data_IF_192948192908
#
_entry.id   IF_192948192908
#
_cell.length_a   1.000
_cell.length_b   1.000
_cell.length_c   1.000
_cell.angle_alpha   90.00
_cell.angle_beta   90.00
_cell.angle_gamma   90.00
#
_symmetry.space_group_name_H-M   'P 1'
#
loop_
_entity.id
_entity.type
_entity.pdbx_description
1 polymer ?
#
# COMPACT_ATOMS: atom_id res chain seq x y z
N UNK A 1 -41.32 4.30 -40.04
CA UNK A 1 -41.57 3.18 -41.23
C UNK A 1 -40.90 4.10 -41.96
N UNK A 2 -39.57 3.63 -42.44
CA UNK A 2 -38.96 3.85 -43.63
C UNK A 2 -37.52 3.22 -42.96
N UNK A 3 -37.58 2.04 -43.69
CA UNK A 3 -36.14 1.16 -43.78
C UNK A 3 -35.60 1.57 -45.30
N UNK A 4 -34.38 1.71 -45.00
CA UNK A 4 -33.32 1.07 -46.25
C UNK A 4 -32.12 1.54 -45.88
N UNK A 5 -31.23 0.85 -45.66
CA UNK A 5 -30.27 -0.18 -46.33
C UNK A 5 -29.49 -0.14 -47.54
N UNK A 6 -28.30 0.31 -47.26
CA UNK A 6 -27.03 0.02 -48.15
C UNK A 6 -25.91 -0.74 -47.52
N UNK A 7 -25.68 -2.00 -47.90
CA UNK A 7 -24.42 -2.97 -47.67
C UNK A 7 -24.48 -3.41 -49.27
N UNK A 8 -23.47 -3.33 -49.54
CA UNK A 8 -22.38 -4.27 -50.60
C UNK A 8 -20.86 -3.62 -51.18
N UNK A 9 -20.06 -3.95 -50.79
CA UNK A 9 -18.45 -3.86 -51.32
C UNK A 9 -18.54 -4.80 -52.31
N UNK A 10 -17.57 -4.94 -53.27
CA UNK A 10 -16.65 -5.80 -53.22
C UNK A 10 -15.59 -5.96 -53.87
N UNK A 11 -14.12 -6.92 -53.36
CA UNK A 11 -13.10 -7.32 -53.65
C UNK A 11 -11.57 -7.26 -53.66
N UNK A 12 -10.84 -7.37 -53.04
CA UNK A 12 -10.27 -9.09 -53.15
C UNK A 12 -8.38 -9.08 -53.45
N UNK A 13 -7.83 -9.88 -52.85
CA UNK A 13 -6.79 -10.85 -53.06
C UNK A 13 -5.79 -10.20 -52.90
N UNK A 14 -4.41 -10.79 -53.19
CA UNK A 14 -4.02 -12.13 -52.73
C UNK A 14 -2.44 -11.77 -52.06
N UNK A 15 -2.15 -13.53 -51.69
CA UNK A 15 -0.56 -13.63 -51.64
C UNK A 15 0.72 -13.08 -50.49
N UNK A 16 1.49 -14.01 -50.07
CA UNK A 16 1.48 -15.08 -50.06
C UNK A 16 2.65 -15.05 -49.15
N UNK A 17 2.73 -16.83 -48.53
CA UNK A 17 4.40 -17.06 -48.24
C UNK A 17 5.27 -16.69 -47.09
N UNK A 18 5.20 -17.66 -46.00
CA UNK A 18 6.77 -18.26 -45.89
C UNK A 18 7.07 -18.46 -44.32
N UNK A 19 6.48 -19.80 -44.47
CA UNK A 19 7.54 -21.00 -43.10
C UNK A 19 8.74 -20.48 -43.32
N UNK A 20 9.52 -20.34 -42.26
CA UNK A 20 10.75 -20.86 -42.00
C UNK A 20 10.94 -21.36 -40.43
N UNK A 21 10.90 -23.04 -40.74
CA UNK A 21 11.69 -23.80 -39.44
C UNK A 21 12.94 -23.57 -38.94
N UNK A 22 12.73 -22.82 -37.35
CA UNK A 22 14.26 -23.09 -36.94
C UNK A 22 14.44 -23.97 -35.65
N UNK A 23 14.30 -25.14 -35.76
CA UNK A 23 14.96 -25.46 -34.46
C UNK A 23 16.42 -25.05 -34.09
N UNK A 24 16.92 -24.96 -32.66
CA UNK A 24 18.22 -24.72 -32.26
C UNK A 24 17.81 -23.99 -30.64
N UNK A 25 18.18 -24.73 -29.53
CA UNK A 25 18.98 -24.23 -28.78
C UNK A 25 18.33 -24.26 -27.42
N UNK A 26 18.11 -25.17 -26.24
CA UNK A 26 17.83 -24.51 -25.10
C UNK A 26 18.76 -23.73 -24.79
N UNK A 27 18.46 -22.83 -24.08
CA UNK A 27 20.20 -21.97 -22.99
C UNK A 27 18.97 -21.39 -21.86
N UNK A 28 19.03 -22.66 -20.92
CA UNK A 28 18.77 -22.05 -19.35
C UNK A 28 20.01 -21.49 -19.09
N UNK A 29 19.59 -19.88 -18.71
CA UNK A 29 19.91 -19.15 -18.36
C UNK A 29 19.27 -18.91 -17.01
N UNK A 30 19.38 -19.71 -15.92
CA UNK A 30 19.47 -19.67 -14.81
C UNK A 30 19.69 -18.02 -14.31
N UNK A 31 18.89 -16.70 -14.39
CA UNK A 31 18.65 -15.95 -13.62
C UNK A 31 18.53 -15.76 -12.40
N UNK A 32 19.62 -16.34 -11.37
CA UNK A 32 20.02 -15.98 -9.99
C UNK A 32 19.65 -14.93 -9.56
N UNK A 33 19.13 -14.56 -8.99
CA UNK A 33 18.77 -13.26 -8.52
C UNK A 33 19.90 -12.97 -8.13
N UNK A 34 20.09 -11.47 -9.16
CA UNK A 34 20.95 -10.14 -8.62
C UNK A 34 20.26 -9.47 -7.41
N UNK A 35 21.14 -9.54 -6.46
CA UNK A 35 20.81 -8.88 -5.44
C UNK A 35 20.51 -7.47 -5.70
N UNK A 36 19.63 -6.34 -6.07
CA UNK A 36 19.19 -5.14 -6.33
C UNK A 36 19.95 -4.57 -5.54
N UNK A 37 21.63 -3.96 -6.19
CA UNK A 37 22.46 -3.28 -6.06
C UNK A 37 21.87 -1.79 -5.80
N UNK A 38 20.72 -1.12 -4.86
CA UNK A 38 20.48 -0.34 -4.96
C UNK A 38 20.19 0.01 -3.17
N UNK A 39 21.73 0.11 -2.17
CA UNK A 39 21.56 0.48 -1.25
C UNK A 39 21.01 1.60 -0.52
N UNK A 40 19.50 1.76 -0.81
CA UNK A 40 18.99 2.80 0.35
C UNK A 40 18.56 1.95 1.31
N UNK A 41 18.83 1.83 2.51
CA UNK A 41 18.57 1.10 3.63
C UNK A 41 17.60 2.50 3.97
N UNK A 42 16.24 2.02 4.73
CA UNK A 42 15.86 3.31 5.16
C UNK A 42 16.25 3.28 6.86
N UNK A 43 15.50 4.66 7.47
CA UNK A 43 16.36 5.40 8.35
C UNK A 43 15.94 4.16 9.36
N UNK A 44 15.09 3.45 9.50
CA UNK A 44 15.25 2.72 10.53
C UNK A 44 16.65 1.16 10.69
N UNK A 45 16.89 1.01 11.77
CA UNK A 45 17.89 -0.11 12.25
C UNK A 45 17.18 -1.59 11.59
N UNK A 46 17.18 -2.05 10.09
CA UNK A 46 17.06 -2.92 10.12
C UNK A 46 17.98 -4.04 10.28
N UNK A 47 17.64 -5.12 11.59
CA UNK A 47 18.16 -6.15 11.97
C UNK A 47 17.73 -7.04 11.16
N UNK A 48 18.71 -7.14 10.15
CA UNK A 48 18.36 -8.73 9.10
C UNK A 48 18.22 -9.72 10.17
N UNK A 49 17.01 -10.39 10.32
CA UNK A 49 15.98 -11.36 10.44
C UNK A 49 15.54 -12.51 9.74
N UNK A 50 16.07 -13.78 10.13
CA UNK A 50 15.33 -15.04 9.86
C UNK A 50 14.37 -15.47 9.67
N UNK A 51 13.98 -16.78 8.13
CA UNK A 51 12.76 -17.11 7.82
C UNK A 51 11.64 -17.42 8.60
N UNK A 52 11.35 -16.26 9.05
CA UNK A 52 10.11 -16.52 10.40
C UNK A 52 8.66 -16.31 9.43
N UNK A 53 7.82 -16.81 9.56
CA UNK A 53 6.67 -16.78 9.32
C UNK A 53 6.08 -15.62 9.79
N UNK A 54 5.50 -15.11 9.60
CA UNK A 54 4.82 -13.73 10.37
C UNK A 54 3.91 -14.33 11.21
N UNK A 55 3.55 -13.54 12.59
CA UNK A 55 2.80 -14.68 13.57
C UNK A 55 1.40 -14.35 13.76
N UNK A 56 1.14 -13.30 12.86
CA UNK A 56 -0.21 -12.73 13.18
C UNK A 56 -1.02 -13.77 11.90
N UNK A 57 -2.30 -13.77 11.97
CA UNK A 57 -3.15 -14.19 10.75
C UNK A 57 -4.18 -13.05 10.74
N UNK A 58 -4.48 -12.54 9.47
CA UNK A 58 -6.17 -11.65 9.43
C UNK A 58 -7.31 -12.15 10.33
N UNK A 59 -7.36 -13.80 10.69
CA UNK A 59 -8.58 -14.82 10.70
C UNK A 59 -8.40 -14.46 12.13
N UNK A 60 -7.19 -14.14 12.99
CA UNK A 60 -6.64 -13.78 14.37
C UNK A 60 -7.36 -12.59 14.77
N UNK A 61 -7.45 -11.87 14.18
CA UNK A 61 -7.29 -9.98 14.85
C UNK A 61 -8.63 -9.12 13.81
N UNK A 62 -9.28 -8.61 14.25
CA UNK A 62 -10.38 -7.76 14.05
C UNK A 62 -9.33 -6.58 12.54
N UNK A 63 -10.52 -6.72 11.53
CA UNK A 63 -10.26 -5.70 10.66
C UNK A 63 -9.64 -4.41 10.72
N UNK A 64 -9.73 -3.76 11.97
CA UNK A 64 -9.30 -2.70 12.44
C UNK A 64 -8.05 -2.29 13.18
N UNK A 65 -7.50 -3.86 13.26
CA UNK A 65 -6.25 -3.70 13.92
C UNK A 65 -5.51 -4.41 12.94
N UNK A 66 -5.54 -4.54 11.61
CA UNK A 66 -4.61 -5.34 10.93
C UNK A 66 -3.72 -4.10 10.41
N UNK A 67 -3.88 -2.82 10.14
CA UNK A 67 -2.81 -1.80 10.10
C UNK A 67 -1.44 -1.81 11.10
N UNK A 68 -1.86 -2.13 12.26
CA UNK A 68 -0.72 -2.63 13.04
C UNK A 68 -0.33 -3.73 13.42
N UNK A 69 -0.34 -4.97 12.66
CA UNK A 69 -0.79 -5.82 12.95
C UNK A 69 -0.56 -7.08 11.58
N UNK A 70 -0.13 -6.51 10.54
CA UNK A 70 -0.30 -7.29 9.69
C UNK A 70 0.38 -6.57 8.25
N UNK A 71 1.73 -7.46 7.80
CA UNK A 71 2.25 -6.54 6.47
C UNK A 71 1.48 -6.40 5.37
N UNK A 72 1.48 -5.64 4.54
CA UNK A 72 0.95 -4.74 3.21
C UNK A 72 0.52 -6.31 1.96
N UNK A 73 1.41 -7.43 2.50
CA UNK A 73 0.78 -8.70 1.43
C UNK A 73 0.04 -9.57 2.10
N UNK A 74 -0.01 -9.67 3.46
CA UNK A 74 -1.42 -10.61 4.07
C UNK A 74 -2.59 -9.67 3.56
N UNK A 75 -2.63 -8.74 3.18
CA UNK A 75 -3.90 -7.74 3.39
C UNK A 75 -4.44 -7.99 1.97
N UNK A 76 -5.10 -9.19 1.29
CA UNK A 76 -5.55 -9.94 -0.04
C UNK A 76 -6.97 -8.82 -0.30
N UNK A 77 -7.24 -9.42 -1.51
CA UNK A 77 -8.91 -8.99 -2.08
C UNK A 77 -9.91 -9.52 -0.85
N UNK A 78 -9.76 -10.77 -0.52
CA UNK A 78 -11.09 -10.69 0.54
C UNK A 78 -10.44 -9.79 1.75
N UNK A 79 -9.39 -9.53 2.61
CA UNK A 79 -9.54 -8.76 3.81
C UNK A 79 -9.48 -7.44 3.28
N UNK A 80 -9.13 -7.08 2.14
CA UNK A 80 -9.60 -6.03 1.27
C UNK A 80 -11.10 -5.64 1.53
N UNK A 81 -11.62 -6.22 1.44
CA UNK A 81 -13.16 -6.45 1.04
C UNK A 81 -13.84 -5.94 2.07
N UNK A 82 -13.30 -6.91 3.16
CA UNK A 82 -14.06 -7.04 4.69
C UNK A 82 -13.56 -5.67 5.43
N UNK A 83 -12.36 -4.85 5.34
CA UNK A 83 -11.97 -3.52 5.38
C UNK A 83 -12.38 -2.73 4.78
N UNK A 84 -13.16 -3.14 3.79
CA UNK A 84 -14.06 -1.42 3.03
C UNK A 84 -15.45 -1.82 4.01
N UNK A 85 -15.98 -2.94 4.04
CA UNK A 85 -17.33 -3.46 4.45
C UNK A 85 -17.65 -2.47 5.87
N UNK A 86 -16.16 -3.18 6.59
CA UNK A 86 -16.14 -2.81 8.16
C UNK A 86 -15.94 -0.60 8.20
N UNK A 87 -15.09 -0.40 7.28
CA UNK A 87 -15.82 1.16 7.52
C UNK A 87 -16.30 1.52 7.13
N UNK A 88 -17.42 1.24 5.80
CA UNK A 88 -18.62 1.60 5.37
C UNK A 88 -19.35 1.74 6.79
N UNK A 89 -19.81 0.67 7.48
CA UNK A 89 -20.79 0.45 8.37
C UNK A 89 -20.13 1.08 9.61
N UNK A 90 -19.08 1.62 10.09
CA UNK A 90 -18.65 2.59 10.75
C UNK A 90 -19.01 4.09 10.31
N UNK A 91 -18.81 4.59 8.92
CA UNK A 91 -19.00 5.89 8.13
C UNK A 91 -20.54 5.84 8.37
N UNK A 92 -21.97 5.34 8.41
CA UNK A 92 -22.92 4.94 8.51
C UNK A 92 -23.08 5.35 9.83
N UNK A 93 -22.47 4.57 11.03
CA UNK A 93 -22.94 4.51 12.35
C UNK A 93 -22.57 5.65 13.08
N UNK A 94 -21.57 5.97 12.76
CA UNK A 94 -20.77 7.81 13.24
C UNK A 94 -20.26 8.38 11.96
N UNK A 95 -21.23 9.30 11.91
CA UNK A 95 -20.79 10.75 11.06
C UNK A 95 -19.95 11.45 11.62
N UNK A 96 -18.68 11.19 11.93
CA UNK A 96 -17.84 12.02 12.82
C UNK A 96 -17.35 13.06 10.88
N UNK A 97 -18.11 14.67 11.06
CA UNK A 97 -17.69 14.99 9.70
C UNK A 97 -16.01 14.78 9.28
N UNK A 98 -15.08 14.92 10.01
CA UNK A 98 -13.16 15.09 10.08
C UNK A 98 -13.05 13.26 9.48
N UNK A 99 -13.62 12.72 9.76
CA UNK A 99 -13.39 11.00 9.31
C UNK A 99 -13.84 10.90 7.55
N UNK A 100 -15.20 11.79 7.30
CA UNK A 100 -16.15 11.09 6.54
C UNK A 100 -15.50 11.15 5.17
N UNK A 101 -14.31 12.11 4.38
CA UNK A 101 -13.90 11.77 3.33
C UNK A 101 -13.06 10.57 3.42
N UNK A 102 -12.14 10.41 4.57
CA UNK A 102 -10.86 9.99 4.70
C UNK A 102 -11.60 8.32 4.37
N UNK A 103 -13.19 8.02 4.88
CA UNK A 103 -13.52 6.95 4.88
C UNK A 103 -14.08 6.30 3.58
N UNK A 104 -14.28 7.65 2.97
CA UNK A 104 -14.68 7.58 1.27
C UNK A 104 -13.58 7.42 0.65
N UNK A 105 -12.34 6.44 1.45
CA UNK A 105 -11.17 6.55 0.27
C UNK A 105 -10.12 7.55 -0.33
N UNK A 106 -10.87 9.23 0.22
CA UNK A 106 -9.89 10.13 -0.28
C UNK A 106 -8.71 10.15 1.17
N UNK A 107 -7.18 9.91 0.16
CA UNK A 107 -6.05 9.74 0.71
C UNK A 107 -5.16 11.25 1.41
N UNK A 108 -6.06 12.38 0.69
CA UNK A 108 -5.34 13.29 1.44
C UNK A 108 -5.94 13.61 2.78
N UNK A 109 -6.93 12.91 2.78
CA UNK A 109 -8.12 13.58 4.48
C UNK A 109 -7.60 12.32 5.22
N UNK A 110 -6.96 10.78 4.48
CA UNK A 110 -6.59 10.01 5.50
C UNK A 110 -5.31 10.18 5.79
N UNK A 111 -4.39 10.85 5.03
CA UNK A 111 -3.05 11.46 5.51
C UNK A 111 -3.31 12.22 6.73
N UNK A 112 -3.81 13.18 6.17
CA UNK A 112 -4.13 14.50 6.87
C UNK A 112 -5.07 14.14 8.71
N UNK A 113 -5.73 13.52 8.81
CA UNK A 113 -5.91 12.38 10.15
C UNK A 113 -4.64 11.68 10.30
N UNK A 114 -3.69 11.05 10.01
CA UNK A 114 -2.89 9.87 10.16
C UNK A 114 -1.80 10.92 11.10
N UNK A 115 -1.78 12.03 10.45
CA UNK A 115 -0.46 13.12 10.60
C UNK A 115 -1.52 14.10 12.21
N UNK A 116 -2.95 14.42 12.65
CA UNK A 116 -3.22 14.61 13.55
C UNK A 116 -3.57 13.96 14.75
N UNK A 117 -2.94 13.08 14.48
CA UNK A 117 -2.44 11.62 15.41
C UNK A 117 -1.59 11.27 16.16
N UNK A 118 -0.58 11.77 15.14
CA UNK A 118 0.92 12.28 15.90
C UNK A 118 1.09 12.78 17.26
N UNK A 119 1.83 12.33 18.13
CA UNK A 119 2.56 10.75 18.38
C UNK A 119 1.12 10.07 18.74
N UNK A 120 1.61 8.33 18.62
CA UNK A 120 0.46 7.37 19.02
C UNK A 120 0.89 7.03 20.30
N UNK A 121 0.80 7.67 21.39
CA UNK A 121 1.17 7.04 22.40
C UNK A 121 0.34 5.80 22.90
N UNK A 122 -1.05 5.70 22.68
CA UNK A 122 -1.93 4.59 22.75
C UNK A 122 -2.97 4.17 21.76
N UNK A 123 -3.06 3.50 21.06
CA UNK A 123 -4.08 2.70 20.07
C UNK A 123 -5.45 3.03 21.24
N UNK A 124 -6.06 3.81 20.20
CA UNK A 124 -7.55 4.20 20.58
C UNK A 124 -8.66 3.61 19.69
N UNK A 125 -9.63 3.67 19.31
CA UNK A 125 -10.59 3.13 18.52
C UNK A 125 -10.83 4.22 17.59
N UNK A 126 -10.19 6.02 17.51
CA UNK A 126 -10.28 6.54 16.57
C UNK A 126 -9.23 6.13 15.55
N UNK A 127 -8.22 5.62 16.65
CA UNK A 127 -6.90 6.05 15.99
C UNK A 127 -6.96 4.54 15.04
N UNK A 128 -7.46 3.83 15.70
CA UNK A 128 -7.68 2.44 14.44
C UNK A 128 -8.63 2.86 13.30
N UNK A 129 -9.77 3.53 13.30
CA UNK A 129 -10.64 3.70 12.38
C UNK A 129 -9.92 4.59 11.14
N UNK A 130 -8.94 5.47 11.82
CA UNK A 130 -8.26 6.28 10.97
C UNK A 130 -6.99 5.47 10.46
N UNK A 131 -6.37 5.14 11.04
CA UNK A 131 -4.97 4.20 10.36
C UNK A 131 -5.79 3.00 9.33
N UNK A 132 -6.75 2.93 9.91
CA UNK A 132 -7.63 1.74 8.50
C UNK A 132 -8.04 2.22 7.57
N UNK A 133 -8.58 3.58 7.50
CA UNK A 133 -9.42 4.09 5.94
C UNK A 133 -7.90 4.90 5.67
N UNK A 134 -6.30 4.99 6.35
CA UNK A 134 -5.21 5.15 5.84
C UNK A 134 -4.76 4.15 4.86
N UNK A 135 -5.12 2.72 5.55
CA UNK A 135 -4.60 1.60 5.21
C UNK A 135 -5.23 1.34 4.09
N UNK A 136 -6.79 1.35 4.01
CA UNK A 136 -7.36 1.21 2.55
C UNK A 136 -6.71 2.02 1.43
N UNK A 137 -6.54 3.41 1.74
CA UNK A 137 -5.74 3.98 0.80
C UNK A 137 -4.39 3.73 0.13
N UNK A 138 -3.57 3.02 1.21
CA UNK A 138 -2.68 2.47 0.66
C UNK A 138 -2.42 1.47 -0.21
N UNK A 139 -3.51 0.48 -0.03
CA UNK A 139 -4.13 -0.60 -0.35
C UNK A 139 -4.78 -0.36 -1.89
N UNK A 140 -5.61 0.81 -2.14
CA UNK A 140 -5.86 1.13 -3.30
C UNK A 140 -4.32 1.91 -4.19
N UNK A 141 -3.22 1.73 -4.16
CA UNK A 141 -2.42 1.54 -4.68
C UNK A 141 -1.58 3.09 -4.75
N UNK A 142 -2.34 3.77 -3.54
CA UNK A 142 -1.71 5.16 -3.43
C UNK A 142 -0.23 5.26 -2.83
N UNK A 143 0.85 5.51 -3.38
CA UNK A 143 2.25 5.51 -3.08
C UNK A 143 2.54 6.38 -1.69
N UNK A 144 1.83 7.37 -1.82
CA UNK A 144 1.85 8.42 -0.39
C UNK A 144 1.60 8.21 0.82
N UNK A 145 0.27 7.33 0.41
CA UNK A 145 -0.69 7.25 1.91
C UNK A 145 0.10 6.15 2.58
N UNK A 146 0.93 4.88 1.95
CA UNK A 146 1.65 3.63 1.95
C UNK A 146 3.11 4.21 2.50
N UNK A 147 3.62 5.03 1.95
CA UNK A 147 4.76 5.82 2.65
C UNK A 147 4.28 6.76 3.92
N UNK A 148 3.25 7.14 4.27
CA UNK A 148 2.56 7.93 5.76
C UNK A 148 3.04 6.72 6.26
N UNK A 149 1.84 5.49 6.05
CA UNK A 149 1.68 4.20 6.53
C UNK A 149 3.39 3.87 7.68
N UNK A 150 3.79 3.75 6.85
CA UNK A 150 5.37 2.98 6.74
C UNK A 150 5.93 3.86 8.17
N UNK A 151 5.77 5.53 8.09
CA UNK A 151 6.62 5.79 8.92
C UNK A 151 5.45 6.24 10.22
N UNK A 152 4.40 5.98 10.14
CA UNK A 152 3.85 6.21 11.64
C UNK A 152 3.98 4.61 12.16
N UNK A 153 4.12 3.94 11.43
CA UNK A 153 4.20 2.11 12.20
C UNK A 153 6.02 2.29 12.59
N UNK A 154 6.50 3.08 11.47
CA UNK A 154 7.83 2.79 12.24
C UNK A 154 8.27 3.77 13.27
N UNK A 155 7.49 4.77 13.94
CA UNK A 155 7.56 5.92 14.85
C UNK A 155 6.99 5.52 16.27
N UNK A 156 5.75 4.11 16.22
CA UNK A 156 4.92 3.48 16.58
C UNK A 156 5.28 2.91 17.39
N UNK A 157 5.14 2.71 18.94
CA UNK A 157 6.08 1.31 19.55
C UNK A 157 4.74 0.61 19.40
N UNK A 158 4.95 -0.92 19.31
CA UNK A 158 3.74 -1.79 19.29
C UNK A 158 4.72 -3.02 20.41
N UNK A 159 3.60 -3.58 21.03
CA UNK A 159 3.63 -4.72 22.25
C UNK A 159 4.53 -5.53 21.81
N UNK A 160 4.59 -5.67 20.13
CA UNK A 160 5.16 -7.30 19.58
C UNK A 160 6.23 -7.02 19.35
N UNK A 161 7.00 -5.72 19.01
CA UNK A 161 8.37 -5.42 18.37
C UNK A 161 8.60 -5.52 16.85
N UNK A 162 7.16 -5.42 15.98
CA UNK A 162 7.32 -5.83 14.53
C UNK A 162 7.34 -4.59 13.74
N UNK A 163 7.27 -3.57 14.72
CA UNK A 163 6.84 -2.32 14.25
C UNK A 163 8.21 -1.84 12.47
N UNK A 164 9.30 -2.33 12.73
CA UNK A 164 10.48 -1.82 11.29
C UNK A 164 9.71 -3.06 10.06
N UNK A 165 9.48 -4.37 10.67
CA UNK A 165 9.06 -5.25 9.50
C UNK A 165 8.33 -4.29 9.28
N UNK A 166 6.71 -4.39 9.77
CA UNK A 166 5.68 -3.42 9.27
C UNK A 166 5.78 -2.41 8.30
N UNK A 167 6.77 -1.33 9.12
CA UNK A 167 6.94 -0.51 8.34
C UNK A 167 7.69 -0.67 6.69
N UNK A 168 8.72 -1.85 7.14
CA UNK A 168 9.19 -1.90 6.08
C UNK A 168 8.59 -2.62 4.69
N UNK A 169 7.30 -3.61 5.44
CA UNK A 169 6.38 -3.95 4.26
C UNK A 169 5.23 -2.69 3.34
N UNK A 170 5.06 -1.80 4.07
CA UNK A 170 4.34 -0.53 3.40
C UNK A 170 5.12 0.23 2.81
N UNK A 171 6.59 0.57 2.83
CA UNK A 171 7.24 1.16 2.42
C UNK A 171 7.57 0.23 1.22
N UNK A 172 7.82 -0.85 1.44
CA UNK A 172 8.03 -1.28 -0.42
C UNK A 172 6.65 -1.57 -0.69
N UNK A 173 5.72 -1.43 -0.49
CA UNK A 173 4.61 -1.40 -1.38
C UNK A 173 4.31 -0.07 -1.88
N UNK A 174 4.53 0.93 -0.76
CA UNK A 174 4.55 2.26 -1.14
C UNK A 174 5.27 2.52 -3.05
N UNK A 175 6.38 1.95 -2.87
CA UNK A 175 7.63 2.14 -3.59
C UNK A 175 7.36 1.76 -4.75
N UNK A 176 6.84 0.25 -4.91
CA UNK A 176 6.16 -0.82 -6.25
C UNK A 176 5.43 0.06 -6.14
N UNK A 177 4.64 1.04 -6.26
CA UNK A 177 3.48 1.69 -6.44
C UNK A 177 3.39 3.50 -6.57
N UNK A 178 5.15 3.94 -6.48
CA UNK A 178 5.10 5.22 -7.03
C UNK A 178 5.58 5.30 -8.77
N UNK A 179 4.51 6.39 -8.92
CA UNK A 179 5.03 6.70 -10.78
C UNK A 179 6.69 7.26 -10.49
N UNK A 180 7.28 7.80 -9.56
CA UNK A 180 8.47 8.04 -9.35
C UNK A 180 9.60 7.77 -8.39
N UNK A 181 10.27 6.52 -8.63
CA UNK A 181 10.52 5.92 -7.18
C UNK A 181 12.09 7.04 -6.46
N UNK A 182 12.48 8.18 -7.13
CA UNK A 182 13.20 9.15 -7.16
C UNK A 182 12.68 10.19 -5.90
N UNK A 183 10.91 10.77 -6.46
CA UNK A 183 10.45 11.60 -5.71
C UNK A 183 9.72 11.07 -4.86
N UNK A 184 9.61 9.67 -4.55
CA UNK A 184 9.32 8.89 -3.23
C UNK A 184 10.12 8.61 -1.76
N UNK A 185 11.52 8.41 -2.46
CA UNK A 185 12.42 8.50 -1.27
C UNK A 185 12.78 10.12 -0.72
N UNK A 186 12.53 11.06 -1.57
CA UNK A 186 13.12 12.86 -1.70
C UNK A 186 11.46 13.16 -0.70
N UNK A 187 10.67 12.23 -0.76
CA UNK A 187 9.22 12.57 0.20
C UNK A 187 9.89 11.78 1.32
N UNK A 188 10.21 10.39 1.42
CA UNK A 188 10.78 10.04 3.10
C UNK A 188 11.48 10.69 3.89
N UNK A 189 12.35 11.42 3.29
CA UNK A 189 13.41 12.38 4.20
C UNK A 189 12.52 13.36 4.96
N UNK A 190 11.93 14.24 3.81
CA UNK A 190 10.74 15.05 4.51
C UNK A 190 9.67 15.10 5.48
N UNK A 191 8.91 13.84 5.18
CA UNK A 191 8.20 13.01 6.15
C UNK A 191 8.87 12.99 7.19
N UNK A 192 9.43 12.47 7.37
CA UNK A 192 10.29 11.80 8.55
C UNK A 192 10.78 12.88 9.08
N UNK A 193 11.59 13.90 8.56
CA UNK A 193 11.60 15.39 9.30
C UNK A 193 10.36 16.18 9.77
N UNK A 194 9.30 16.23 9.10
CA UNK A 194 7.74 16.56 9.33
C UNK A 194 7.28 15.94 10.90
N UNK A 195 7.27 14.52 11.10
CA UNK A 195 7.09 13.39 12.17
C UNK A 195 7.88 13.92 12.98
N UNK A 196 9.38 14.12 12.89
CA UNK A 196 10.14 14.69 14.14
C UNK A 196 9.93 15.37 14.61
N UNK A 197 9.55 16.32 13.82
CA UNK A 197 9.02 18.25 14.21
C UNK A 197 7.47 18.34 15.20
N UNK A 198 6.80 17.41 14.73
CA UNK A 198 5.42 16.44 15.60
C UNK A 198 6.22 16.08 16.75
N UNK A 199 6.73 15.61 16.75
CA UNK A 199 7.01 14.49 18.03
C UNK A 199 7.68 15.50 19.37
N UNK A 200 8.60 16.51 19.01
CA UNK A 200 8.95 17.18 19.72
C UNK A 200 7.68 18.39 20.07
N UNK A 201 7.22 18.91 19.17
CA UNK A 201 5.70 19.64 19.71
C UNK A 201 4.26 19.21 20.67
N UNK A 202 4.85 17.97 20.44
CA UNK A 202 3.46 17.37 21.31
C UNK A 202 4.04 16.96 22.43
N UNK A 203 4.74 17.22 22.99
CA UNK A 203 5.66 16.72 24.28
C UNK A 203 6.07 18.20 25.13
N UNK A 204 4.36 18.96 25.32
CA UNK A 204 4.03 19.59 26.27
C UNK A 204 3.18 20.02 27.29
#
# INVERSE_FOLDING_TARGET
MTDNTNALAPNARHEDDRRVDGAGSGVAIDRRSTPDACGHRPVWPVKEQPDRRWPFKAADVVPLQWWRTLPSDALRDAEQSLMLTTLDRIGVLHPVDDLKAALAGDAAAAISIAFSMMPIEKTTLAIDIGMTALCRCALARNAASALVMAQVIGLTNFDHGLSIELAMSWYRHGLRHASDPRKFREAETVLLKAFHELDRSGSR
#
